data_IF_843723563129
#
_entry.id   IF_843723563129
#
_cell.length_a   1.000
_cell.length_b   1.000
_cell.length_c   1.000
_cell.angle_alpha   90.00
_cell.angle_beta   90.00
_cell.angle_gamma   90.00
#
_symmetry.space_group_name_H-M   'P 1'
#
loop_
_entity.id
_entity.type
_entity.pdbx_description
1 polymer ?
#
# COMPACT_ATOMS: atom_id res chain seq x y z
N UNK A 1 44.18 20.52 -23.45
CA UNK A 1 43.52 19.98 -22.11
C UNK A 1 41.56 20.41 -23.29
N UNK A 2 40.83 19.07 -23.57
CA UNK A 2 40.03 19.08 -23.69
C UNK A 2 38.87 18.87 -22.50
N UNK A 3 37.96 20.22 -22.58
CA UNK A 3 37.24 19.94 -21.77
C UNK A 3 36.11 19.11 -22.71
N UNK A 4 35.85 18.04 -22.56
CA UNK A 4 34.31 17.22 -22.45
C UNK A 4 33.39 17.82 -22.11
N UNK A 5 32.71 18.89 -22.12
CA UNK A 5 31.55 19.10 -21.62
C UNK A 5 30.44 17.88 -22.02
N UNK A 6 30.58 17.36 -20.31
CA UNK A 6 28.84 16.07 -21.09
C UNK A 6 28.07 16.63 -20.34
N UNK A 7 27.35 17.08 -21.96
CA UNK A 7 26.32 17.79 -22.12
C UNK A 7 25.00 16.76 -21.90
N UNK A 8 24.28 17.09 -20.77
CA UNK A 8 22.95 15.75 -20.17
C UNK A 8 22.50 15.81 -21.37
N UNK A 9 21.57 14.68 -22.00
CA UNK A 9 21.16 14.24 -22.97
C UNK A 9 19.40 15.29 -22.63
N UNK A 10 18.91 16.08 -23.45
CA UNK A 10 17.53 16.98 -22.87
C UNK A 10 16.63 15.78 -22.73
N UNK A 11 16.92 14.33 -23.68
CA UNK A 11 15.49 13.32 -22.62
C UNK A 11 15.82 12.78 -21.89
N UNK A 12 17.42 12.93 -21.18
CA UNK A 12 17.19 12.52 -19.88
C UNK A 12 16.96 13.79 -18.85
N UNK A 13 16.90 14.65 -19.13
CA UNK A 13 16.66 16.23 -18.36
C UNK A 13 14.80 16.34 -18.42
N UNK A 14 14.61 15.72 -19.45
CA UNK A 14 13.29 15.70 -19.52
C UNK A 14 11.93 13.99 -18.83
N UNK A 15 12.79 12.92 -18.82
CA UNK A 15 12.63 11.89 -18.61
C UNK A 15 11.78 11.88 -16.93
N UNK A 16 11.46 12.81 -15.64
CA UNK A 16 11.23 12.63 -14.34
C UNK A 16 10.08 13.33 -14.80
N UNK A 17 9.64 14.33 -15.58
CA UNK A 17 8.43 15.18 -15.72
C UNK A 17 7.90 14.22 -17.02
N UNK A 18 7.94 13.42 -17.92
CA UNK A 18 7.57 12.51 -18.60
C UNK A 18 6.76 11.34 -17.60
N UNK A 19 7.45 10.68 -17.18
CA UNK A 19 7.40 9.85 -16.22
C UNK A 19 6.26 9.90 -15.17
N UNK A 20 6.32 11.08 -14.19
CA UNK A 20 4.98 11.71 -13.61
C UNK A 20 3.60 11.92 -14.34
N UNK A 21 3.84 12.46 -15.64
CA UNK A 21 2.25 12.42 -16.29
C UNK A 21 2.04 11.33 -16.93
N UNK A 22 2.76 10.76 -17.34
CA UNK A 22 2.42 9.65 -18.18
C UNK A 22 1.92 8.33 -17.28
N UNK A 23 3.20 7.69 -16.05
CA UNK A 23 2.61 6.89 -15.58
C UNK A 23 2.44 7.31 -14.38
N UNK A 24 2.40 8.26 -13.76
CA UNK A 24 1.96 9.06 -12.86
C UNK A 24 0.03 9.04 -13.29
N UNK A 25 0.14 9.62 -13.91
CA UNK A 25 -1.42 9.57 -14.05
C UNK A 25 -2.18 8.20 -14.61
N UNK A 26 -0.97 7.53 -15.12
CA UNK A 26 -2.06 5.81 -15.68
C UNK A 26 -1.98 5.03 -13.72
N UNK A 27 -0.84 5.36 -12.86
CA UNK A 27 -1.38 4.50 -11.75
C UNK A 27 -3.12 5.50 -10.99
N UNK A 28 -2.49 7.07 -11.13
CA UNK A 28 -4.02 7.81 -10.99
C UNK A 28 -5.37 6.92 -10.92
N UNK A 29 -5.86 6.80 -12.33
CA UNK A 29 -6.64 6.67 -13.01
C UNK A 29 -7.47 4.81 -12.57
N UNK A 30 -5.99 4.14 -13.13
CA UNK A 30 -6.15 3.14 -12.33
C UNK A 30 -6.38 2.41 -11.06
N UNK A 31 -5.51 2.88 -10.13
CA UNK A 31 -5.86 2.71 -9.22
C UNK A 31 -7.16 3.34 -7.80
N UNK A 32 -7.64 4.22 -8.87
CA UNK A 32 -9.11 4.97 -8.21
C UNK A 32 -9.92 4.24 -8.35
N UNK A 33 -10.10 3.92 -10.13
CA UNK A 33 -10.85 2.64 -10.62
C UNK A 33 -10.91 1.50 -9.52
N UNK A 34 -9.60 0.77 -9.29
CA UNK A 34 -8.94 -0.20 -8.42
C UNK A 34 -9.92 0.13 -7.03
N UNK A 35 -9.64 1.07 -6.48
CA UNK A 35 -10.42 1.46 -5.04
C UNK A 35 -12.23 1.36 -5.09
N UNK A 36 -12.79 2.10 -5.94
CA UNK A 36 -13.76 2.14 -6.18
C UNK A 36 -14.35 0.87 -6.38
N UNK A 37 -13.74 -0.13 -7.20
CA UNK A 37 -14.02 -1.17 -7.84
C UNK A 37 -14.43 -2.17 -6.05
N UNK A 38 -12.78 -2.40 -5.16
CA UNK A 38 -12.76 -2.83 -3.83
C UNK A 38 -14.12 -2.27 -3.09
N UNK A 39 -13.92 -0.75 -2.71
CA UNK A 39 -15.75 -0.22 -2.30
C UNK A 39 -16.61 -1.16 -2.52
N UNK A 40 -17.15 -1.26 -4.02
CA UNK A 40 -18.42 -1.82 -4.04
C UNK A 40 -18.11 -3.37 -3.96
N UNK A 41 -17.28 -3.59 -3.83
CA UNK A 41 -17.51 -5.76 -4.00
C UNK A 41 -17.69 -5.71 -2.60
N UNK A 42 -16.58 -4.90 -1.72
CA UNK A 42 -16.09 -5.50 -0.39
C UNK A 42 -17.50 -4.39 0.67
N UNK A 43 -18.00 -3.44 0.34
CA UNK A 43 -18.91 -3.27 0.52
C UNK A 43 -20.80 -4.10 0.81
N UNK A 44 -20.60 -5.04 -0.46
CA UNK A 44 -21.65 -5.96 -0.21
C UNK A 44 -21.88 -6.62 1.01
N UNK A 45 -23.41 -7.21 1.13
CA UNK A 45 -23.80 -7.71 2.56
C UNK A 45 -23.18 -8.79 2.70
N UNK A 46 -22.68 -9.34 2.00
CA UNK A 46 -21.96 -11.43 1.98
C UNK A 46 -20.38 -10.85 2.82
N UNK A 47 -19.69 -9.68 1.55
CA UNK A 47 -18.67 -9.52 2.34
C UNK A 47 -18.13 -8.78 3.49
N UNK A 48 -18.96 -7.70 4.02
CA UNK A 48 -19.37 -7.23 5.07
C UNK A 48 -19.34 -7.40 6.65
N UNK A 49 -19.82 -8.94 6.52
CA UNK A 49 -19.49 -10.17 7.51
C UNK A 49 -18.78 -10.75 7.58
N UNK A 50 -17.47 -10.31 7.26
CA UNK A 50 -16.43 -11.12 7.88
C UNK A 50 -15.43 -9.64 7.94
N UNK A 51 -14.33 -10.22 8.28
CA UNK A 51 -13.27 -9.28 9.08
C UNK A 51 -12.61 -9.05 8.54
N UNK A 52 -11.80 -9.45 7.84
CA UNK A 52 -10.82 -8.97 6.59
C UNK A 52 -11.65 -8.17 5.89
N UNK A 53 -12.18 -8.67 5.17
CA UNK A 53 -13.15 -7.63 4.28
C UNK A 53 -13.81 -6.28 4.72
N UNK A 54 -14.04 -5.75 5.62
CA UNK A 54 -13.80 -4.42 7.10
C UNK A 54 -12.45 -3.97 6.63
N UNK A 55 -11.32 -4.61 6.33
CA UNK A 55 -9.82 -4.36 6.88
C UNK A 55 -9.55 -3.67 5.36
N UNK A 56 -10.01 -4.60 4.26
CA UNK A 56 -9.70 -4.10 2.63
C UNK A 56 -10.91 -3.04 2.51
N UNK A 57 -11.93 -2.87 3.32
CA UNK A 57 -12.70 -1.86 2.48
C UNK A 57 -12.68 -0.64 3.09
N UNK A 58 -11.65 -0.67 4.73
CA UNK A 58 -10.61 0.77 4.81
C UNK A 58 -9.88 0.84 4.53
N UNK A 59 -8.91 -0.22 3.95
CA UNK A 59 -8.02 0.20 3.07
C UNK A 59 -7.97 0.68 1.58
N UNK A 60 -9.20 0.51 0.96
CA UNK A 60 -9.42 1.00 -0.01
C UNK A 60 -10.21 2.16 0.03
N UNK A 61 -11.04 2.61 0.90
CA UNK A 61 -11.29 3.92 0.94
C UNK A 61 -10.04 4.94 1.13
N UNK A 62 -8.91 4.23 2.52
CA UNK A 62 -7.63 5.06 2.88
C UNK A 62 -6.75 5.59 1.14
N UNK A 63 -6.77 3.99 0.21
CA UNK A 63 -6.06 4.72 -0.43
C UNK A 63 -6.67 5.55 -1.74
N UNK A 64 -8.06 5.40 -1.57
CA UNK A 64 -8.84 6.19 -2.86
C UNK A 64 -8.48 8.00 -2.72
N UNK A 65 -8.19 8.19 -0.74
CA UNK A 65 -7.25 9.57 -0.43
C UNK A 65 -6.16 9.42 -0.69
N UNK A 66 -5.30 8.95 -1.14
CA UNK A 66 -4.41 8.69 -1.15
C UNK A 66 -3.65 8.82 -2.45
N UNK A 67 -4.42 8.13 -3.87
CA UNK A 67 -4.35 8.49 -4.86
C UNK A 67 -4.99 10.25 -5.40
N UNK A 68 -6.12 10.42 -4.46
CA UNK A 68 -6.27 11.88 -5.03
C UNK A 68 -5.75 13.04 -4.85
N UNK A 69 -5.35 13.05 -3.41
CA UNK A 69 -5.00 13.71 -2.50
C UNK A 69 -2.99 14.09 -3.06
N UNK A 70 -2.52 12.72 -2.60
CA UNK A 70 -0.91 12.29 -2.71
C UNK A 70 -0.94 12.34 -4.14
N UNK A 71 -0.92 11.52 -4.87
CA UNK A 71 -0.48 11.21 -5.92
C UNK A 71 -0.73 12.28 -7.06
N UNK A 72 -1.91 12.68 -7.10
CA UNK A 72 -2.58 13.57 -8.22
C UNK A 72 -1.83 15.15 -7.97
N UNK A 73 -1.43 15.54 -6.68
CA UNK A 73 -0.94 16.31 -6.48
C UNK A 73 0.59 16.35 -6.78
N UNK A 74 1.52 15.32 -6.88
CA UNK A 74 2.69 15.11 -7.10
C UNK A 74 3.01 15.19 -8.58
N UNK A 75 1.58 14.75 -9.38
CA UNK A 75 1.75 14.73 -10.62
C UNK A 75 1.59 16.02 -11.40
N UNK A 76 0.77 16.63 -10.33
CA UNK A 76 0.92 18.18 -10.80
C UNK A 76 2.05 19.09 -10.62
N UNK A 77 2.58 18.74 -9.44
CA UNK A 77 4.05 19.06 -9.07
C UNK A 77 5.14 18.86 -9.46
N UNK A 78 5.13 17.34 -10.35
CA UNK A 78 6.61 16.94 -10.72
C UNK A 78 6.33 16.49 -12.30
N UNK A 79 5.43 16.23 -12.88
CA UNK A 79 4.67 16.31 -14.44
C UNK A 79 4.55 17.83 -14.71
N UNK A 80 3.53 18.08 -14.12
CA UNK A 80 3.22 19.83 -14.90
C UNK A 80 3.64 20.79 -14.46
N UNK A 81 4.66 20.84 -13.57
CA UNK A 81 5.60 21.76 -12.35
C UNK A 81 4.22 23.17 -12.44
N UNK A 82 3.20 22.26 -11.39
CA UNK A 82 2.37 22.99 -10.85
C UNK A 82 2.59 23.63 -10.00
N UNK A 83 3.20 24.84 -8.83
CA UNK A 83 4.12 24.74 -7.53
C UNK A 83 2.88 24.84 -6.39
N UNK A 84 1.89 23.77 -6.94
CA UNK A 84 0.64 23.49 -5.70
C UNK A 84 1.35 23.76 -4.22
N UNK A 85 1.83 22.71 -4.15
CA UNK A 85 2.92 22.54 -2.85
C UNK A 85 3.88 23.68 -1.75
N UNK A 86 4.14 24.14 -2.99
CA UNK A 86 5.05 24.94 -2.57
C UNK A 86 4.46 26.94 -2.65
N UNK A 87 3.28 26.62 -3.14
CA UNK A 87 2.72 27.99 -3.09
C UNK A 87 1.24 28.32 -2.04
N UNK A 88 0.93 27.42 -1.68
CA UNK A 88 -0.01 26.75 -0.48
C UNK A 88 0.32 25.99 0.81
N UNK A 89 0.73 26.65 1.92
CA UNK A 89 1.30 26.60 3.29
C UNK A 89 0.14 25.00 3.84
N UNK A 90 -1.14 25.62 3.65
CA UNK A 90 -1.98 24.45 4.31
C UNK A 90 -2.02 23.17 3.33
N UNK A 91 -1.43 22.98 2.14
CA UNK A 91 -1.33 22.03 0.94
C UNK A 91 -0.32 21.14 1.20
N UNK A 92 1.11 22.33 1.70
CA UNK A 92 2.13 21.68 2.26
C UNK A 92 2.06 20.80 3.37
N UNK A 93 1.56 21.16 4.56
CA UNK A 93 1.35 20.42 5.38
C UNK A 93 0.53 19.25 5.32
N UNK A 94 -0.97 19.25 4.85
CA UNK A 94 -1.50 18.33 4.61
C UNK A 94 -0.94 17.13 3.79
N UNK A 95 0.22 17.12 2.74
CA UNK A 95 0.78 16.54 1.54
C UNK A 95 2.16 15.89 2.80
N UNK A 96 2.65 16.42 3.39
CA UNK A 96 3.59 15.89 3.66
C UNK A 96 3.16 15.14 5.20
N UNK A 97 1.77 15.37 5.65
CA UNK A 97 1.09 15.16 6.94
C UNK A 97 0.20 13.04 5.93
N UNK A 98 -0.44 13.26 4.95
CA UNK A 98 -0.91 13.04 4.20
C UNK A 98 -0.19 11.09 3.76
N UNK A 99 1.31 11.36 3.30
CA UNK A 99 2.29 10.72 2.30
C UNK A 99 2.47 9.98 3.56
N UNK A 100 3.01 9.76 4.48
CA UNK A 100 3.18 9.16 5.73
C UNK A 100 1.93 8.22 6.56
N UNK A 101 1.19 8.86 6.65
CA UNK A 101 -0.05 9.04 7.57
C UNK A 101 -0.85 7.39 7.05
N UNK A 102 -0.99 8.00 5.50
CA UNK A 102 -2.02 6.83 4.49
C UNK A 102 -1.21 5.92 4.28
N UNK A 103 -0.26 6.12 4.21
CA UNK A 103 0.99 4.79 3.74
C UNK A 103 0.68 4.02 4.96
N UNK A 104 1.05 4.27 6.33
CA UNK A 104 1.35 3.57 7.02
C UNK A 104 -0.22 2.74 7.54
N UNK A 105 -1.19 3.49 7.39
CA UNK A 105 -3.08 3.19 7.84
C UNK A 105 -3.18 1.65 6.69
N UNK A 106 -2.98 2.38 5.53
CA UNK A 106 -3.16 1.54 4.62
C UNK A 106 -2.38 -0.35 4.91
N UNK A 107 -1.24 0.18 4.55
CA UNK A 107 -0.24 -1.01 5.11
C UNK A 107 -0.76 -2.07 6.31
N UNK A 108 -0.96 -1.07 7.75
CA UNK A 108 -1.96 -1.77 8.88
C UNK A 108 -3.01 -2.34 8.49
N UNK A 109 -3.79 -1.72 7.89
CA UNK A 109 -4.98 -2.33 7.62
C UNK A 109 -4.80 -3.86 6.86
N UNK A 110 -3.59 -4.16 5.67
CA UNK A 110 -3.62 -4.89 4.91
C UNK A 110 -3.02 -5.98 5.41
N UNK A 111 -2.28 -5.84 6.57
CA UNK A 111 -1.39 -6.20 7.55
C UNK A 111 -2.83 -7.26 8.75
N UNK A 112 -3.57 -6.29 9.15
CA UNK A 112 -4.53 -6.87 10.04
C UNK A 112 -5.49 -7.80 9.28
N UNK A 113 -5.56 -7.70 8.10
CA UNK A 113 -6.37 -8.58 6.62
C UNK A 113 -5.36 -9.46 6.97
N UNK A 114 -4.21 -9.78 6.96
CA UNK A 114 -3.37 -11.02 6.64
C UNK A 114 -3.55 -11.76 8.26
N UNK A 115 -3.18 -11.01 8.76
CA UNK A 115 -3.51 -11.60 10.40
C UNK A 115 -4.59 -12.15 10.48
N UNK A 116 -5.69 -11.51 10.47
CA UNK A 116 -6.86 -12.24 10.28
C UNK A 116 -7.30 -13.78 9.60
N UNK A 117 -6.53 -13.43 8.86
CA UNK A 117 -6.25 -14.94 7.85
C UNK A 117 -5.77 -15.91 8.47
N UNK A 118 -4.26 -15.53 8.74
CA UNK A 118 -3.63 -16.50 9.71
C UNK A 118 -4.18 -17.06 10.68
N UNK A 119 -5.18 -16.20 11.73
CA UNK A 119 -6.00 -16.56 12.86
C UNK A 119 -6.89 -17.74 12.26
N UNK A 120 -7.95 -17.69 11.18
CA UNK A 120 -8.94 -18.17 11.09
C UNK A 120 -8.14 -19.44 10.63
N UNK A 121 -7.41 -19.62 10.31
CA UNK A 121 -7.07 -20.93 9.74
C UNK A 121 -6.06 -21.92 10.54
N UNK A 122 -5.92 -21.22 11.81
CA UNK A 122 -5.68 -21.73 13.43
C UNK A 122 -6.54 -22.65 14.18
N UNK A 123 -6.06 -23.96 14.38
CA UNK A 123 -7.28 -25.41 15.14
C UNK A 123 -7.54 -24.43 16.41
N UNK A 124 -7.42 -23.86 17.18
CA UNK A 124 -7.35 -23.16 18.47
C UNK A 124 -8.72 -22.25 18.60
N UNK A 125 -9.85 -22.62 18.73
CA UNK A 125 -11.06 -22.34 18.87
C UNK A 125 -11.33 -20.77 19.30
N UNK A 126 -10.30 -20.48 20.09
CA UNK A 126 -10.33 -19.11 20.53
C UNK A 126 -10.02 -17.89 19.50
N UNK A 127 -9.06 -18.39 18.62
CA UNK A 127 -8.50 -17.68 17.45
C UNK A 127 -9.58 -17.16 16.11
N UNK A 128 -10.01 -18.47 16.07
CA UNK A 128 -11.04 -18.73 14.71
C UNK A 128 -12.35 -17.98 15.59
N UNK A 129 -12.93 -17.69 16.81
CA UNK A 129 -13.49 -16.47 17.74
C UNK A 129 -13.23 -15.65 17.27
N UNK A 130 -12.22 -15.07 17.90
CA UNK A 130 -11.89 -13.52 17.55
C UNK A 130 -11.67 -13.29 15.71
N UNK A 131 -11.16 -13.86 15.02
CA UNK A 131 -11.40 -13.50 13.39
C UNK A 131 -12.43 -13.46 13.10
N UNK A 132 -13.71 -13.70 13.74
CA UNK A 132 -15.16 -14.06 13.07
C UNK A 132 -15.56 -12.49 13.30
N UNK A 133 -15.29 -12.00 14.63
CA UNK A 133 -15.55 -10.63 14.83
C UNK A 133 -15.14 -9.46 14.58
N UNK A 134 -16.98 -9.31 13.55
CA UNK A 134 -16.56 -7.72 12.94
C UNK A 134 -16.63 -6.88 13.25
N UNK A 135 -17.17 -6.56 14.55
CA UNK A 135 -17.53 -5.49 15.74
C UNK A 135 -15.86 -5.30 16.14
N UNK A 136 -15.06 -6.17 16.34
CA UNK A 136 -13.66 -6.31 16.42
C UNK A 136 -13.19 -5.32 15.55
N UNK A 137 -13.11 -5.77 14.41
CA UNK A 137 -12.46 -5.47 13.04
C UNK A 137 -13.14 -3.55 13.09
N UNK A 138 -13.59 -3.46 12.92
CA UNK A 138 -13.97 -1.83 13.13
C UNK A 138 -13.33 -1.27 14.19
N UNK A 139 -13.15 -1.94 15.02
CA UNK A 139 -12.81 -1.21 15.91
C UNK A 139 -11.10 -0.94 15.89
N UNK A 140 -10.31 -2.01 15.35
CA UNK A 140 -8.91 -1.46 14.64
C UNK A 140 -8.97 -0.92 14.00
N UNK A 141 -9.57 -1.05 13.10
CA UNK A 141 -9.55 -0.09 11.88
C UNK A 141 -9.91 1.39 12.26
N UNK A 142 -10.19 1.79 13.45
CA UNK A 142 -10.52 3.15 14.41
C UNK A 142 -9.41 3.56 14.69
N UNK A 143 -8.85 2.37 15.52
CA UNK A 143 -7.49 2.34 16.60
C UNK A 143 -6.53 2.88 15.47
N UNK A 144 -6.18 2.08 14.85
CA UNK A 144 -5.48 2.09 13.67
C UNK A 144 -5.13 3.67 13.12
N UNK A 145 -6.18 3.83 12.48
CA UNK A 145 -6.53 5.12 11.89
C UNK A 145 -5.91 5.83 12.96
N UNK A 146 -6.66 6.46 14.20
CA UNK A 146 -6.31 7.16 15.12
C UNK A 146 -4.74 7.32 15.90
N UNK A 147 -4.26 6.17 15.43
CA UNK A 147 -2.74 5.40 16.51
C UNK A 147 -2.03 6.56 15.10
N UNK A 148 -1.96 6.16 14.28
CA UNK A 148 -1.19 6.93 13.02
C UNK A 148 -1.60 8.43 12.81
N UNK A 149 -2.69 8.86 12.98
CA UNK A 149 -2.81 10.07 13.13
C UNK A 149 -2.14 11.11 14.14
N UNK A 150 -2.35 10.39 15.25
CA UNK A 150 -1.47 11.25 16.77
C UNK A 150 -0.26 11.03 16.41
N UNK A 151 0.46 10.25 15.94
CA UNK A 151 2.19 9.91 15.59
C UNK A 151 2.46 10.54 14.48
N UNK A 152 1.49 10.45 13.48
CA UNK A 152 2.42 11.78 12.06
C UNK A 152 1.41 12.97 12.71
N UNK A 153 0.83 13.40 13.29
CA UNK A 153 -0.22 14.99 13.87
C UNK A 153 0.62 16.03 13.76
N UNK A 154 2.18 15.74 14.23
CA UNK A 154 3.19 16.25 14.59
C UNK A 154 3.52 17.27 12.95
N UNK A 155 3.50 16.69 11.76
CA UNK A 155 3.77 17.24 10.59
C UNK A 155 3.09 18.12 10.21
N UNK A 156 1.34 18.44 10.56
CA UNK A 156 0.44 19.21 9.78
C UNK A 156 0.96 21.11 11.03
N UNK A 157 1.70 20.50 12.56
CA UNK A 157 2.55 21.72 12.50
C UNK A 157 4.04 22.31 12.29
N UNK A 158 4.78 21.46 11.91
CA UNK A 158 6.30 21.25 11.94
C UNK A 158 6.09 21.78 10.48
N UNK A 159 5.39 20.99 9.89
CA UNK A 159 5.76 21.64 7.95
C UNK A 159 5.69 22.83 7.53
N UNK A 160 6.35 23.52 6.85
CA UNK A 160 5.59 24.84 6.28
C UNK A 160 6.42 25.22 4.79
N UNK A 161 6.03 26.07 4.68
CA UNK A 161 6.70 26.65 3.17
C UNK A 161 7.60 27.49 3.42
N UNK A 162 8.63 27.29 3.02
CA UNK A 162 9.72 28.48 3.54
C UNK A 162 10.24 28.71 1.97
N UNK A 163 10.69 29.91 1.43
CA UNK A 163 11.90 29.76 0.57
C UNK A 163 11.50 29.37 -1.08
N UNK A 164 9.92 29.06 -0.62
CA UNK A 164 9.41 27.96 -2.28
C UNK A 164 9.42 26.59 -1.90
N UNK A 165 9.86 25.87 -1.03
CA UNK A 165 9.81 24.78 -0.75
C UNK A 165 9.41 24.25 0.57
N UNK A 166 8.56 23.12 0.68
CA UNK A 166 7.41 22.67 1.16
C UNK A 166 8.75 21.55 2.27
N UNK A 167 9.01 22.41 3.43
CA UNK A 167 10.42 21.85 4.29
C UNK A 167 9.70 21.33 5.66
N UNK A 168 10.55 20.58 6.62
CA UNK A 168 10.18 20.47 7.62
C UNK A 168 11.18 21.56 8.71
N UNK A 169 10.68 21.91 10.17
CA UNK A 169 11.35 22.89 10.93
C UNK A 169 13.08 22.40 10.95
N UNK A 170 13.59 23.40 10.56
CA UNK A 170 15.32 22.95 10.38
C UNK A 170 15.94 22.68 11.83
N UNK A 171 16.90 21.90 12.07
CA UNK A 171 17.23 21.55 13.10
C UNK A 171 17.19 19.84 13.28
N UNK A 172 16.75 20.31 14.84
CA UNK A 172 16.90 18.47 15.14
C UNK A 172 15.35 17.79 14.93
N UNK A 173 14.58 18.12 14.70
CA UNK A 173 13.32 18.00 13.55
C UNK A 173 13.12 17.47 12.87
N UNK A 174 13.88 17.91 11.61
CA UNK A 174 14.00 17.52 10.43
C UNK A 174 14.77 16.46 10.15
N UNK A 175 15.75 16.23 11.06
CA UNK A 175 16.97 15.33 11.17
C UNK A 175 15.66 13.97 11.85
N UNK A 176 15.34 14.19 12.70
CA UNK A 176 13.78 13.17 13.68
C UNK A 176 12.92 12.56 12.48
N UNK A 177 12.04 14.05 12.18
CA UNK A 177 11.33 12.94 11.06
C UNK A 177 11.69 12.28 9.55
N UNK A 178 12.90 12.69 9.58
CA UNK A 178 13.68 11.59 8.24
C UNK A 178 13.89 10.33 8.50
N UNK A 179 14.33 10.67 9.69
CA UNK A 179 14.72 9.14 10.27
C UNK A 179 13.52 7.99 11.03
N UNK A 180 12.60 8.73 11.40
CA UNK A 180 11.06 8.42 11.36
C UNK A 180 10.60 7.52 10.10
N UNK A 181 10.35 8.63 9.23
CA UNK A 181 10.27 8.54 7.45
C UNK A 181 11.05 7.21 6.94
N UNK A 182 12.18 7.28 7.34
CA UNK A 182 13.58 6.01 6.64
C UNK A 182 12.57 4.53 7.64
N UNK A 183 12.57 4.80 8.88
CA UNK A 183 12.25 3.70 9.69
C UNK A 183 10.99 3.42 9.17
N UNK A 184 10.25 3.61 9.16
CA UNK A 184 8.78 3.18 9.24
C UNK A 184 8.63 3.12 7.35
N UNK A 185 9.08 3.66 6.22
CA UNK A 185 8.58 3.56 5.01
C UNK A 185 9.43 2.01 4.62
N UNK A 186 10.90 2.76 4.79
CA UNK A 186 11.90 1.99 3.95
C UNK A 186 12.61 0.78 5.20
N UNK A 187 12.17 0.33 6.39
CA UNK A 187 12.79 -0.63 7.43
C UNK A 187 11.68 -1.49 7.67
N UNK A 188 10.31 -1.11 8.46
CA UNK A 188 9.07 -1.61 8.42
C UNK A 188 8.68 -2.01 7.91
N UNK A 189 8.45 -1.48 6.59
CA UNK A 189 7.23 -2.21 5.76
C UNK A 189 7.74 -3.17 5.44
N UNK A 190 8.89 -3.55 4.17
CA UNK A 190 9.17 -5.03 3.54
C UNK A 190 9.75 -5.62 4.50
N UNK A 191 10.10 -5.58 5.75
CA UNK A 191 9.97 -6.55 7.38
C UNK A 191 9.31 -7.31 7.14
N UNK A 192 7.53 -6.33 7.84
CA UNK A 192 6.45 -7.09 8.14
C UNK A 192 5.80 -7.68 6.99
N UNK A 193 5.70 -7.14 5.95
CA UNK A 193 5.59 -7.97 4.25
C UNK A 193 6.20 -9.48 4.42
N UNK A 194 7.65 -9.24 4.71
CA UNK A 194 8.46 -10.84 4.73
C UNK A 194 7.69 -11.40 5.68
N UNK A 195 7.81 -11.30 6.73
CA UNK A 195 7.40 -11.94 8.23
C UNK A 195 6.29 -12.16 7.74
N UNK A 196 5.07 -11.62 7.61
CA UNK A 196 3.62 -12.04 7.40
C UNK A 196 3.47 -12.50 6.40
N UNK A 197 4.31 -12.57 5.06
CA UNK A 197 3.93 -13.86 3.85
C UNK A 197 4.83 -15.22 4.84
N UNK A 198 5.50 -15.12 5.22
CA UNK A 198 6.50 -16.15 5.49
C UNK A 198 5.26 -17.31 6.55
N UNK A 199 4.84 -16.27 7.27
CA UNK A 199 3.65 -16.89 8.21
C UNK A 199 2.27 -17.40 8.12
N UNK A 200 1.96 -16.47 7.06
CA UNK A 200 0.95 -17.03 6.12
C UNK A 200 0.92 -18.14 5.13
N UNK A 201 1.69 -18.71 4.31
CA UNK A 201 2.67 -19.70 3.71
C UNK A 201 2.61 -20.72 4.77
N UNK A 202 3.66 -20.66 5.90
CA UNK A 202 3.46 -21.83 7.00
C UNK A 202 2.41 -22.02 7.47
N UNK A 203 1.51 -21.31 7.43
CA UNK A 203 -0.10 -21.39 8.03
C UNK A 203 -0.86 -22.15 7.01
N UNK A 204 -0.39 -22.32 5.49
CA UNK A 204 -1.36 -22.48 4.63
C UNK A 204 -0.64 -24.19 4.72
N UNK A 205 0.35 -24.34 4.56
CA UNK A 205 1.13 -25.86 4.64
C UNK A 205 0.78 -26.52 5.59
N UNK A 206 0.55 -25.97 7.05
CA UNK A 206 -0.50 -26.90 8.38
C UNK A 206 -1.44 -27.37 7.77
N UNK A 207 -2.32 -26.77 6.76
CA UNK A 207 -3.66 -27.07 6.40
C UNK A 207 -3.47 -28.77 5.84
N UNK A 208 -2.76 -28.42 5.08
CA UNK A 208 -2.49 -29.12 3.96
C UNK A 208 -2.43 -30.29 4.33
N UNK A 209 -1.16 -30.30 5.34
CA UNK A 209 -0.17 -31.79 5.89
C UNK A 209 -1.20 -32.13 6.62
N UNK A 210 -2.35 -31.44 7.57
CA UNK A 210 -3.57 -32.23 8.23
C UNK A 210 -4.46 -32.98 7.14
N UNK A 211 -4.77 -32.78 5.89
CA UNK A 211 -6.03 -33.17 5.21
C UNK A 211 -5.68 -34.47 4.78
N UNK A 212 -4.04 -35.05 4.61
CA UNK A 212 -3.51 -36.30 4.23
C UNK A 212 -3.99 -36.88 5.58
N UNK A 213 -4.27 -36.76 6.74
CA UNK A 213 -4.34 -37.99 7.48
C UNK A 213 -6.32 -37.55 8.12
N UNK A 214 -6.50 -38.59 7.82
CA UNK A 214 -8.11 -39.07 7.82
C UNK A 214 -8.24 -39.11 9.61
N UNK A 215 -8.76 -38.07 10.05
CA UNK A 215 -9.66 -38.23 11.52
C UNK A 215 -11.05 -38.72 11.42
N UNK A 216 -11.49 -39.83 11.30
CA UNK A 216 -12.17 -40.79 11.48
C UNK A 216 -13.54 -40.16 12.59
N UNK A 217 -13.27 -38.89 13.76
CA UNK A 217 -13.99 -38.79 14.77
C UNK A 217 -15.24 -37.32 14.40
N UNK A 218 -15.20 -36.92 13.50
CA UNK A 218 -16.19 -35.61 13.20
C UNK A 218 -17.76 -35.94 12.31
N UNK A 219 -18.49 -35.38 12.80
CA UNK A 219 -19.73 -35.53 12.25
C UNK A 219 -19.93 -35.11 10.71
N UNK A 220 -21.04 -35.98 9.62
CA UNK A 220 -20.72 -35.60 8.69
C UNK A 220 -21.53 -34.09 8.49
N UNK A 221 -20.64 -32.91 8.35
CA UNK A 221 -20.90 -31.80 7.92
C UNK A 221 -20.96 -32.29 5.91
N UNK A 222 -21.69 -32.11 5.38
CA UNK A 222 -22.14 -32.10 3.87
C UNK A 222 -20.67 -31.64 3.08
N UNK A 223 -20.20 -32.99 2.46
CA UNK A 223 -18.85 -32.76 1.75
C UNK A 223 -18.85 -31.39 0.90
N UNK A 224 -20.05 -31.18 0.21
CA UNK A 224 -20.14 -30.26 -0.51
C UNK A 224 -19.91 -28.89 -0.03
N UNK A 225 -20.16 -28.55 1.34
CA UNK A 225 -20.61 -27.08 1.50
C UNK A 225 -19.17 -26.74 2.18
N UNK A 226 -18.26 -28.25 2.91
CA UNK A 226 -17.38 -28.04 3.20
C UNK A 226 -16.09 -27.62 1.63
N UNK A 227 -16.31 -28.44 0.53
CA UNK A 227 -15.59 -27.94 -0.36
C UNK A 227 -15.73 -26.51 -0.96
N UNK A 228 -16.44 -25.67 -0.45
CA UNK A 228 -17.20 -24.67 -1.49
C UNK A 228 -16.09 -23.76 -0.49
N UNK A 229 -16.84 -23.75 1.19
CA UNK A 229 -15.78 -22.89 2.03
C UNK A 229 -14.43 -22.94 1.64
N UNK A 230 -13.66 -24.40 1.95
CA UNK A 230 -12.29 -24.41 1.14
C UNK A 230 -11.54 -23.72 0.31
N UNK A 231 -12.47 -23.60 -0.78
CA UNK A 231 -12.28 -23.00 -2.36
C UNK A 231 -12.41 -21.72 -2.07
N UNK A 232 -13.03 -20.77 -1.58
CA UNK A 232 -13.07 -19.43 -1.35
C UNK A 232 -12.02 -19.02 -0.20
N UNK A 233 -12.08 -19.52 1.05
CA UNK A 233 -10.60 -19.78 1.78
C UNK A 233 -9.07 -19.64 1.30
N UNK A 234 -9.23 -20.67 -0.14
CA UNK A 234 -8.04 -20.79 -0.29
C UNK A 234 -7.69 -19.74 -1.42
N UNK A 235 -8.69 -19.02 -2.17
CA UNK A 235 -8.85 -17.92 -2.98
C UNK A 235 -8.33 -16.54 -2.43
N UNK A 236 -8.56 -16.63 -1.43
CA UNK A 236 -8.41 -15.75 -0.68
C UNK A 236 -7.03 -15.56 0.07
N UNK A 237 -6.64 -16.62 0.14
CA UNK A 237 -4.84 -16.73 0.47
C UNK A 237 -4.37 -16.55 -0.61
N UNK A 238 -4.89 -17.02 -1.95
CA UNK A 238 -3.70 -16.53 -2.87
C UNK A 238 -3.57 -15.01 -3.36
N UNK A 239 -4.96 -14.57 -2.73
CA UNK A 239 -4.73 -13.18 -2.98
C UNK A 239 -3.98 -12.11 -2.04
N UNK A 240 -4.03 -12.48 -0.89
CA UNK A 240 -3.05 -11.69 0.22
C UNK A 240 -1.82 -12.10 -0.51
N UNK A 241 -1.20 -13.76 -0.77
CA UNK A 241 -0.22 -13.65 -1.16
C UNK A 241 0.44 -13.37 -2.51
N UNK A 242 -0.11 -12.88 -3.64
CA UNK A 242 0.44 -12.25 -4.77
C UNK A 242 -0.05 -10.85 -4.14
N UNK A 243 -0.72 -9.83 -3.47
CA UNK A 243 0.00 -8.90 -2.96
C UNK A 243 0.94 -8.51 -1.81
N UNK A 244 1.33 -9.17 -1.16
CA UNK A 244 2.61 -9.43 -0.42
C UNK A 244 3.67 -9.58 -1.48
N UNK A 245 3.50 -10.83 -2.34
CA UNK A 245 4.91 -10.43 -3.45
C UNK A 245 4.52 -8.85 -4.27
N UNK A 246 4.01 -8.65 -4.50
CA UNK A 246 3.71 -6.99 -5.48
C UNK A 246 4.29 -6.31 -4.74
N UNK A 247 3.99 -6.32 -2.89
CA UNK A 247 4.57 -5.45 -2.21
C UNK A 247 6.01 -5.41 -2.11
N UNK A 248 6.60 -6.65 -1.35
CA UNK A 248 7.80 -7.16 -1.62
C UNK A 248 8.52 -5.94 -3.07
N UNK A 249 8.15 -6.87 -4.30
CA UNK A 249 9.07 -6.41 -5.42
C UNK A 249 8.75 -4.57 -6.10
N UNK A 250 8.07 -4.01 -5.14
CA UNK A 250 7.80 -2.97 -5.39
C UNK A 250 8.43 -1.91 -4.31
N UNK A 251 8.29 -2.23 -3.19
CA UNK A 251 8.93 -1.41 -1.70
C UNK A 251 10.09 -1.68 -1.73
N UNK A 252 11.11 -3.14 -1.62
CA UNK A 252 12.15 -3.23 -1.92
C UNK A 252 12.94 -2.24 -2.35
N UNK A 253 13.08 -1.90 -3.93
CA UNK A 253 13.45 -0.90 -4.48
C UNK A 253 13.29 0.29 -4.20
N UNK A 254 12.06 0.91 -3.52
CA UNK A 254 12.14 2.41 -2.99
C UNK A 254 12.35 2.63 -1.91
N UNK A 255 12.82 0.82 -0.77
CA UNK A 255 13.85 1.30 0.65
C UNK A 255 14.83 1.05 0.42
N UNK A 256 15.75 0.69 -0.85
CA UNK A 256 17.34 0.65 -1.16
C UNK A 256 17.53 2.00 -1.89
N UNK A 257 16.71 2.81 -2.51
CA UNK A 257 16.77 4.07 -3.14
C UNK A 257 16.83 4.89 -1.97
N UNK A 258 16.08 5.10 -1.34
CA UNK A 258 15.57 5.88 -0.18
C UNK A 258 16.86 5.98 0.72
N UNK A 259 17.40 4.76 1.19
CA UNK A 259 18.61 4.70 2.38
C UNK A 259 19.47 4.98 1.29
N UNK A 260 20.27 4.83 -0.15
CA UNK A 260 21.00 5.70 -0.93
C UNK A 260 21.25 6.69 -0.98
N UNK A 261 19.58 7.54 -1.46
CA UNK A 261 19.49 9.27 -1.21
C UNK A 261 20.29 9.47 -0.02
N UNK A 262 19.77 9.12 1.14
CA UNK A 262 20.05 9.68 2.35
C UNK A 262 21.83 9.35 2.34
N UNK A 263 22.30 8.12 2.33
CA UNK A 263 23.92 7.94 2.66
C UNK A 263 23.94 8.92 1.43
N UNK A 264 24.02 9.10 0.56
CA UNK A 264 24.89 9.80 -0.83
C UNK A 264 24.39 11.37 -0.92
N UNK A 265 23.91 11.71 0.46
CA UNK A 265 23.43 13.24 -0.46
C UNK A 265 24.63 14.30 -0.09
N UNK A 266 25.60 13.91 1.11
CA UNK A 266 26.67 14.85 0.96
C UNK A 266 27.91 14.66 -0.26
N UNK A 267 27.85 13.60 -0.89
CA UNK A 267 28.51 13.25 -1.79
C UNK A 267 28.90 14.11 -3.07
N UNK A 268 30.12 13.97 -3.71
CA UNK A 268 30.28 15.14 -5.15
C UNK A 268 29.67 14.62 -6.30
N UNK A 269 28.83 14.70 -7.12
CA UNK A 269 28.35 14.10 -8.09
C UNK A 269 28.09 14.57 -9.39
N UNK A 270 28.80 14.20 -10.39
CA UNK A 270 28.50 14.59 -11.16
C UNK A 270 27.05 15.10 -12.50
N UNK A 271 26.87 16.21 -12.72
CA UNK A 271 26.14 16.31 -13.80
C UNK A 271 24.46 15.10 -14.20
N UNK A 272 25.20 14.68 -14.70
CA UNK A 272 25.30 13.31 -15.65
C UNK A 272 24.62 12.12 -14.56
N UNK A 273 25.39 12.09 -13.36
CA UNK A 273 24.87 11.23 -12.19
C UNK A 273 23.36 11.87 -11.60
N UNK A 274 23.56 12.88 -11.19
CA UNK A 274 22.75 13.41 -10.96
C UNK A 274 21.23 13.45 -11.58
N UNK A 275 20.97 13.90 -13.45
CA UNK A 275 20.38 13.20 -13.60
C UNK A 275 19.40 11.63 -13.86
N UNK A 276 20.83 11.01 -14.19
CA UNK A 276 20.38 9.34 -13.81
C UNK A 276 19.49 9.19 -12.37
N UNK A 277 20.21 9.56 -11.29
CA UNK A 277 19.85 9.75 -10.09
C UNK A 277 18.12 9.78 -10.06
N UNK A 278 18.00 10.97 -10.34
CA UNK A 278 16.39 11.72 -10.60
C UNK A 278 15.49 10.73 -11.03
N UNK A 279 16.18 10.27 -12.66
CA UNK A 279 15.06 9.54 -13.09
C UNK A 279 14.82 8.46 -12.38
N UNK A 280 16.08 7.88 -11.93
CA UNK A 280 15.75 6.43 -10.64
C UNK A 280 14.64 6.76 -9.49
N UNK A 281 14.88 7.77 -8.99
CA UNK A 281 13.87 8.14 -8.18
C UNK A 281 12.77 8.26 -8.38
N UNK A 282 12.53 9.12 -9.64
CA UNK A 282 10.57 9.28 -9.95
C UNK A 282 9.96 8.15 -10.09
N UNK A 283 10.99 6.94 -11.16
CA UNK A 283 10.42 5.83 -11.41
C UNK A 283 10.18 4.75 -10.75
N UNK A 284 11.20 4.46 -9.56
CA UNK A 284 10.97 3.65 -8.61
C UNK A 284 10.01 4.17 -7.25
N UNK A 285 10.28 5.90 -7.05
CA UNK A 285 8.75 6.33 -6.61
C UNK A 285 7.13 5.90 -6.93
N UNK A 286 7.34 6.42 -7.93
CA UNK A 286 5.66 5.65 -8.99
C UNK A 286 5.51 4.06 -8.47
N UNK A 287 6.44 3.55 -9.05
CA UNK A 287 6.28 2.05 -8.85
C UNK A 287 5.87 1.58 -7.66
N UNK A 288 6.43 2.43 -6.34
CA UNK A 288 6.02 2.06 -5.06
C UNK A 288 4.16 2.40 -4.97
N UNK A 289 3.75 2.73 -5.63
CA UNK A 289 2.15 2.72 -5.83
C UNK A 289 1.34 1.81 -6.41
N UNK A 290 2.03 1.25 -6.77
CA UNK A 290 1.95 -0.10 -7.87
C UNK A 290 1.25 -1.22 -6.86
N UNK A 291 1.43 -1.47 -5.56
CA UNK A 291 1.09 -1.74 -4.43
C UNK A 291 -0.17 -1.77 -4.22
N UNK A 292 -0.40 -0.09 -3.73
CA UNK A 292 -2.17 0.07 -3.77
C UNK A 292 -3.17 -0.17 -4.87
N UNK A 293 -2.33 0.40 -5.95
CA UNK A 293 -3.01 0.18 -7.17
C UNK A 293 -3.41 -1.11 -7.95
N UNK A 294 -2.43 -2.40 -7.12
CA UNK A 294 -2.58 -3.97 -7.52
C UNK A 294 -4.06 -4.44 -6.55
N UNK A 295 -4.61 -3.91 -5.93
CA UNK A 295 -5.73 -4.58 -5.01
C UNK A 295 -6.45 -5.36 -5.29
N UNK A 296 -7.40 -4.34 -5.80
CA UNK A 296 -8.47 -4.79 -7.21
C UNK A 296 -8.08 -5.45 -8.11
N UNK A 297 -7.18 -5.35 -8.89
CA UNK A 297 -6.59 -6.19 -10.11
C UNK A 297 -6.34 -7.68 -9.44
N UNK A 298 -5.67 -8.13 -8.58
CA UNK A 298 -5.21 -9.24 -7.58
C UNK A 298 -6.44 -9.82 -7.16
N UNK A 299 -7.60 -9.25 -6.39
CA UNK A 299 -8.24 -9.70 -6.37
C UNK A 299 -9.49 -10.06 -6.95
N UNK A 300 -9.63 -9.41 -8.09
CA UNK A 300 -10.56 -9.79 -9.39
C UNK A 300 -9.81 -11.04 -10.57
N UNK A 301 -8.61 -10.88 -10.29
CA UNK A 301 -8.22 -12.39 -10.87
C UNK A 301 -8.33 -13.81 -10.25
N UNK A 302 -8.07 -13.52 -8.88
CA UNK A 302 -7.67 -14.55 -7.91
C UNK A 302 -9.32 -15.27 -7.37
N UNK A 303 -9.53 -14.11 -6.99
CA UNK A 303 -11.28 -14.32 -6.60
C UNK A 303 -12.24 -14.39 -7.51
N UNK A 304 -12.77 -16.18 -7.26
CA UNK A 304 -14.02 -15.98 -7.94
C UNK A 304 -15.40 -15.50 -7.84
N UNK A 305 -15.22 -15.43 -6.42
CA UNK A 305 -16.42 -15.11 -5.10
C UNK A 305 -16.59 -12.84 -5.63
N UNK A 306 -15.21 -12.45 -5.62
CA UNK A 306 -15.59 -11.37 -6.13
C UNK A 306 -15.74 -10.99 -7.64
N UNK A 307 -15.28 -11.37 -8.47
CA UNK A 307 -15.68 -11.46 -9.43
C UNK A 307 -17.29 -11.56 -9.86
N UNK A 308 -17.44 -12.68 -9.26
CA UNK A 308 -18.78 -12.74 -9.55
C UNK A 308 -20.07 -11.27 -8.98
N UNK A 309 -19.52 -11.19 -7.87
CA UNK A 309 -20.20 -9.95 -7.15
C UNK A 309 -20.39 -8.43 -7.56
N UNK A 310 -19.06 -8.52 -8.48
CA UNK A 310 -18.24 -7.21 -9.07
C UNK A 310 -19.38 -7.18 -10.43
N UNK A 311 -19.46 -8.09 -10.96
CA UNK A 311 -20.31 -8.67 -12.32
C UNK A 311 -21.83 -8.60 -11.66
N UNK A 312 -22.22 -8.88 -11.02
CA UNK A 312 -23.77 -9.11 -10.29
C UNK A 312 -24.11 -7.37 -10.34
N UNK A 313 -23.33 -6.43 -9.97
CA UNK A 313 -23.46 -5.03 -9.57
C UNK A 313 -23.38 -4.41 -10.94
N UNK A 314 -22.59 -4.52 -12.12
CA UNK A 314 -23.03 -4.15 -13.30
C UNK A 314 -24.12 -4.20 -13.92
N UNK A 315 -24.94 -5.73 -13.75
CA UNK A 315 -25.86 -6.16 -14.21
C UNK A 315 -27.01 -5.87 -13.93
N UNK A 316 -27.21 -5.49 -11.99
CA UNK A 316 -28.37 -5.20 -11.62
C UNK A 316 -28.80 -3.48 -12.23
N UNK A 317 -27.53 -2.52 -12.45
CA UNK A 317 -28.10 -1.55 -13.17
C UNK A 317 -28.05 -1.35 -14.93
N UNK A 318 -27.98 -2.42 -15.62
CA UNK A 318 -28.25 -2.84 -17.04
C UNK A 318 -29.95 -3.17 -16.99
#
# INVERSE_FOLDING_TARGET
MNTTSNSVNRALLAAPYQLNIWLGLFIWMTGNLGCIGNMIVFSSRTFRKRAYAVYLLSEAASNFIYFDFLLLTRVLQKGFQIPITTRYDVICKLRQFDSVWNHEVSLSLFSLAIIDRILSVQYLNKYIQWSNRVELAYKMCIACVLFWLLFFGHRLVLYSTRNGTCAPLPGFYAHFDNYVEVFFTAMTTPLAMIVLGFLLIRSVRGIIERKIVPNNDRPPVTIAQRSALQQVDSQLTLMLLLQIIIAITTRVPYAVQLIYTNITQSWPKSALQIAIENVMVELVHLLSYTFFTSSFYVSFISNNGFRQKFKKFFKITT
#
